data_IF_747202638088
#
_entry.id   IF_747202638088
#
_cell.length_a   1.000
_cell.length_b   1.000
_cell.length_c   1.000
_cell.angle_alpha   90.00
_cell.angle_beta   90.00
_cell.angle_gamma   90.00
#
_symmetry.space_group_name_H-M   'P 1'
#
loop_
_entity.id
_entity.type
_entity.pdbx_description
1 polymer ?
#
# COMPACT_ATOMS: atom_id res chain seq x y z
N UNK A 1 0.84 15.69 10.09
CA UNK A 1 0.28 14.31 9.52
C UNK A 1 1.74 14.00 8.99
N UNK A 2 1.98 12.34 9.28
CA UNK A 2 2.86 11.66 8.61
C UNK A 2 2.92 10.50 7.73
N UNK A 3 2.30 11.13 6.73
CA UNK A 3 1.37 10.54 5.69
C UNK A 3 1.89 9.31 5.40
N UNK A 4 2.71 9.31 4.46
CA UNK A 4 3.56 8.33 3.13
C UNK A 4 4.90 8.43 3.68
N UNK A 5 5.19 9.21 5.53
CA UNK A 5 6.69 8.51 5.45
C UNK A 5 6.81 6.97 5.77
N UNK A 6 7.67 6.56 5.31
CA UNK A 6 8.53 4.99 5.59
C UNK A 6 8.78 4.91 7.17
N UNK A 7 8.50 3.94 7.77
CA UNK A 7 9.32 3.72 9.47
C UNK A 7 10.20 2.28 9.40
N UNK A 8 11.03 2.34 9.76
CA UNK A 8 11.63 0.89 10.33
C UNK A 8 12.11 0.96 11.61
N UNK A 9 11.55 -0.15 12.14
CA UNK A 9 11.86 -0.77 12.99
C UNK A 9 13.72 -1.13 13.39
N UNK A 10 14.32 -0.58 14.22
CA UNK A 10 15.35 -0.75 14.46
C UNK A 10 16.30 -1.10 16.24
N UNK A 11 16.85 -1.98 16.37
CA UNK A 11 17.08 -2.14 17.98
C UNK A 11 18.03 -1.02 18.15
N UNK A 12 17.61 -0.33 19.11
CA UNK A 12 18.34 1.16 19.66
C UNK A 12 19.54 0.83 20.14
N UNK A 13 20.16 -0.22 20.13
CA UNK A 13 21.43 0.04 20.08
C UNK A 13 22.39 0.20 18.91
N UNK A 14 21.58 -0.01 18.02
CA UNK A 14 21.89 0.37 16.56
C UNK A 14 21.75 1.65 16.31
N UNK A 15 21.21 2.50 16.79
CA UNK A 15 20.94 4.21 16.16
C UNK A 15 22.06 4.88 16.22
N UNK A 16 23.17 5.04 17.16
CA UNK A 16 24.39 5.38 16.69
C UNK A 16 24.96 5.06 15.63
N UNK A 17 24.56 3.69 15.36
CA UNK A 17 25.46 3.82 13.71
C UNK A 17 24.92 4.18 12.49
N UNK A 18 23.43 4.04 13.04
CA UNK A 18 22.38 4.04 11.59
C UNK A 18 22.29 6.08 11.08
N UNK A 19 22.74 6.52 12.79
CA UNK A 19 22.35 8.20 12.29
C UNK A 19 23.80 8.56 12.01
N UNK A 20 25.24 7.74 12.22
CA UNK A 20 26.03 8.48 11.52
C UNK A 20 26.29 7.85 9.98
N UNK A 21 26.17 6.62 9.95
CA UNK A 21 26.03 6.47 8.42
C UNK A 21 24.94 7.42 7.54
N UNK A 22 23.57 7.47 7.78
CA UNK A 22 22.66 9.07 7.35
C UNK A 22 23.73 10.37 7.37
N UNK A 23 23.84 10.28 8.30
CA UNK A 23 24.99 11.71 8.49
C UNK A 23 26.01 11.60 7.32
N UNK A 24 26.89 10.51 7.22
CA UNK A 24 27.88 10.80 6.06
C UNK A 24 27.29 10.25 4.78
N UNK A 25 26.28 10.20 4.35
CA UNK A 25 25.69 9.55 3.08
C UNK A 25 24.64 10.84 2.71
N UNK A 26 24.27 12.09 3.47
CA UNK A 26 23.72 13.06 3.60
C UNK A 26 21.97 12.72 3.47
N UNK A 27 21.15 11.80 3.89
CA UNK A 27 19.92 11.46 4.34
C UNK A 27 19.44 11.49 5.33
N UNK A 28 18.57 12.47 5.09
CA UNK A 28 17.41 12.86 6.17
C UNK A 28 16.56 11.97 6.45
N UNK A 29 16.05 12.08 7.62
CA UNK A 29 15.14 11.40 8.68
C UNK A 29 14.38 12.38 9.59
N UNK A 30 12.69 11.78 9.69
CA UNK A 30 11.89 13.07 10.40
C UNK A 30 12.28 12.59 11.67
N UNK A 31 12.20 11.62 12.60
CA UNK A 31 12.38 11.27 14.09
C UNK A 31 12.77 9.65 13.98
N UNK A 32 13.76 9.85 15.45
CA UNK A 32 14.20 8.10 15.93
C UNK A 32 13.29 8.13 16.94
N UNK A 33 11.94 7.09 17.04
CA UNK A 33 11.35 7.67 18.63
C UNK A 33 11.09 5.76 19.07
N UNK A 34 11.02 5.73 20.64
CA UNK A 34 11.35 4.40 21.11
C UNK A 34 9.54 4.05 20.86
N UNK A 35 9.31 2.64 20.22
CA UNK A 35 8.27 2.27 20.19
C UNK A 35 8.04 2.20 21.99
N UNK A 36 6.91 2.61 21.92
CA UNK A 36 5.61 2.92 23.57
C UNK A 36 5.39 1.68 23.72
N UNK A 37 5.38 0.75 24.67
CA UNK A 37 4.67 -0.41 24.70
C UNK A 37 3.12 -0.32 24.66
N UNK A 38 2.50 -0.85 23.50
CA UNK A 38 1.25 -0.48 23.23
C UNK A 38 1.11 0.34 21.60
N UNK A 39 1.86 1.07 21.19
CA UNK A 39 2.22 1.43 19.59
C UNK A 39 1.40 0.24 18.98
N UNK A 40 0.89 0.63 18.14
CA UNK A 40 0.37 -0.01 17.00
C UNK A 40 0.57 -1.40 16.82
N UNK A 41 0.36 -2.68 16.96
CA UNK A 41 0.48 -3.61 15.84
C UNK A 41 0.73 -3.40 14.53
N UNK A 42 2.47 -4.18 14.22
CA UNK A 42 3.18 -3.46 12.75
C UNK A 42 1.66 -3.82 11.70
N UNK A 43 1.63 -2.09 10.95
CA UNK A 43 0.14 -1.64 10.43
C UNK A 43 0.11 -2.75 9.34
N UNK A 44 -0.76 -3.99 9.73
CA UNK A 44 -1.05 -4.67 8.54
C UNK A 44 -0.95 -4.14 7.18
N UNK A 45 -0.29 -4.58 5.90
CA UNK A 45 0.14 -3.40 4.58
C UNK A 45 -1.21 -3.76 4.02
N UNK A 46 -1.49 -4.81 4.26
CA UNK A 46 -2.82 -5.69 3.70
C UNK A 46 -3.90 -5.91 4.51
N UNK A 47 -4.77 -5.71 4.42
CA UNK A 47 -6.14 -5.89 4.92
C UNK A 47 -7.17 -5.96 3.98
N UNK A 48 -7.85 -7.55 3.96
CA UNK A 48 -9.08 -7.64 3.07
C UNK A 48 -10.36 -7.73 3.86
N UNK A 49 -11.33 -7.45 3.04
CA UNK A 49 -12.95 -7.04 3.47
C UNK A 49 -13.97 -7.91 2.23
N UNK A 50 -14.82 -8.87 3.09
CA UNK A 50 -15.66 -9.42 2.33
C UNK A 50 -17.16 -8.42 2.67
N UNK A 51 -17.57 -8.48 1.35
CA UNK A 51 -18.69 -7.60 1.09
C UNK A 51 -19.80 -8.67 0.39
N UNK A 52 -19.77 -9.87 0.48
CA UNK A 52 -20.51 -10.22 0.02
C UNK A 52 -20.24 -10.95 -1.71
N UNK A 53 -20.99 -9.99 -2.24
CA UNK A 53 -20.37 -10.39 -4.35
C UNK A 53 -19.01 -10.21 -4.76
N UNK A 54 -18.63 -8.87 -3.59
CA UNK A 54 -17.07 -7.70 -4.10
C UNK A 54 -16.48 -8.46 -2.58
N UNK A 55 -15.10 -8.04 -2.93
CA UNK A 55 -13.80 -8.07 -1.98
C UNK A 55 -13.16 -7.03 -2.09
N UNK A 56 -12.83 -6.04 -1.08
CA UNK A 56 -12.12 -5.15 -0.97
C UNK A 56 -10.88 -5.52 -0.25
N UNK A 57 -10.05 -5.25 -1.22
CA UNK A 57 -8.12 -5.11 -0.39
C UNK A 57 -7.57 -3.93 -0.11
N UNK A 58 -7.42 -3.18 0.69
CA UNK A 58 -7.09 -2.30 1.54
C UNK A 58 -5.48 -2.74 1.46
N UNK A 59 -4.64 -1.97 0.96
CA UNK A 59 -3.22 -1.65 1.01
C UNK A 59 -2.86 -0.32 1.54
N UNK A 60 -2.08 -0.19 2.66
CA UNK A 60 -1.58 0.66 3.27
C UNK A 60 -3.05 1.89 3.30
N UNK A 61 -3.08 2.95 2.97
CA UNK A 61 -3.58 4.05 2.64
C UNK A 61 -4.56 3.65 1.48
N UNK A 62 -4.73 2.85 0.43
CA UNK A 62 -5.09 2.64 -1.04
C UNK A 62 -6.26 1.40 -0.57
N UNK A 63 -7.04 1.62 -1.79
CA UNK A 63 -8.46 0.11 -1.70
C UNK A 63 -8.82 0.04 -3.13
N UNK A 64 -8.47 -1.60 -3.55
CA UNK A 64 -9.20 -2.28 -4.49
C UNK A 64 -10.23 -2.75 -4.48
N UNK A 65 -11.41 -2.42 -4.62
CA UNK A 65 -12.88 -3.44 -4.90
C UNK A 65 -12.88 -4.19 -5.93
N UNK A 66 -12.84 -5.65 -5.97
CA UNK A 66 -13.55 -6.04 -7.69
C UNK A 66 -14.35 -7.29 -6.92
N UNK A 67 -15.62 -7.17 -8.64
CA UNK A 67 -16.78 -8.15 -8.17
C UNK A 67 -15.91 -9.72 -7.96
N UNK A 68 -16.34 -10.47 -7.42
CA UNK A 68 -15.72 -12.16 -7.07
C UNK A 68 -16.23 -13.13 -8.20
N UNK A 69 -17.20 -12.82 -9.00
CA UNK A 69 -17.63 -13.77 -10.46
C UNK A 69 -17.20 -12.80 -11.67
N UNK A 70 -16.91 -12.17 -11.54
CA UNK A 70 -16.76 -11.51 -12.97
C UNK A 70 -14.86 -10.95 -12.65
N UNK A 71 -14.45 -10.97 -11.82
CA UNK A 71 -12.97 -10.44 -11.82
C UNK A 71 -13.16 -8.98 -12.01
N UNK A 72 -13.82 -8.29 -11.83
CA UNK A 72 -13.93 -6.69 -12.59
C UNK A 72 -14.15 -5.95 -11.56
N UNK A 73 -13.10 -5.01 -11.41
CA UNK A 73 -12.61 -3.83 -10.97
C UNK A 73 -14.21 -2.82 -10.48
N UNK A 74 -14.42 -2.70 -9.40
CA UNK A 74 -15.70 -2.05 -9.66
C UNK A 74 -15.23 -0.74 -8.84
N UNK A 75 -14.67 -0.44 -8.09
CA UNK A 75 -14.06 0.66 -7.23
C UNK A 75 -12.34 0.74 -7.22
N UNK A 76 -11.99 2.39 -6.99
CA UNK A 76 -10.17 1.69 -6.33
C UNK A 76 -10.35 3.31 -5.30
N UNK A 77 -10.29 3.53 -4.39
CA UNK A 77 -10.43 4.73 -3.61
C UNK A 77 -9.40 4.93 -2.32
N UNK A 78 -9.41 5.78 -1.93
CA UNK A 78 -8.27 6.11 -0.62
C UNK A 78 -7.15 6.98 -1.67
N UNK A 79 -5.79 7.29 -0.76
CA UNK A 79 -4.62 7.78 -0.82
C UNK A 79 -5.00 8.96 -1.05
N UNK A 80 -4.19 10.40 -1.13
CA UNK A 80 -4.18 11.65 -1.42
C UNK A 80 -2.99 11.83 -2.67
N UNK A 81 -2.46 11.13 -3.45
CA UNK A 81 -1.29 11.86 -4.25
C UNK A 81 -2.09 12.38 -5.42
N UNK A 82 -1.27 12.97 -6.24
CA UNK A 82 -1.66 13.71 -7.63
C UNK A 82 -2.23 12.36 -8.72
N UNK A 83 -1.57 11.53 -8.68
CA UNK A 83 -1.42 10.53 -9.67
C UNK A 83 -2.68 9.70 -9.31
N UNK A 84 -3.42 9.26 -8.51
CA UNK A 84 -4.75 8.66 -8.37
C UNK A 84 -5.94 8.81 -8.71
N UNK A 85 -6.36 9.92 -9.54
CA UNK A 85 -7.78 10.26 -10.37
C UNK A 85 -7.17 9.30 -11.63
N UNK A 86 -5.68 9.17 -11.86
CA UNK A 86 -5.91 8.57 -13.45
C UNK A 86 -5.45 7.20 -13.49
N UNK A 87 -4.84 6.59 -12.13
CA UNK A 87 -4.70 5.23 -11.65
C UNK A 87 -6.54 5.23 -11.36
N UNK A 88 -7.21 5.45 -11.07
CA UNK A 88 -8.45 5.45 -10.44
C UNK A 88 -9.33 4.96 -12.45
N UNK A 89 -8.81 5.97 -13.52
CA UNK A 89 -9.70 6.32 -14.84
C UNK A 89 -8.99 4.96 -15.33
N UNK A 90 -7.77 4.24 -15.41
CA UNK A 90 -7.12 3.18 -15.81
C UNK A 90 -7.36 2.07 -15.50
N UNK A 91 -8.31 1.93 -14.63
CA UNK A 91 -8.20 0.59 -13.55
C UNK A 91 -9.70 0.09 -13.47
N UNK A 92 -10.73 0.67 -13.85
CA UNK A 92 -12.25 1.07 -13.21
C UNK A 92 -12.93 0.33 -14.12
N UNK A 93 -13.64 -0.47 -14.15
CA UNK A 93 -14.42 -1.39 -14.98
C UNK A 93 -13.55 -2.11 -15.83
N UNK A 94 -12.56 -2.53 -15.71
CA UNK A 94 -11.51 -3.84 -16.33
C UNK A 94 -11.09 -4.98 -15.88
N UNK A 95 -11.36 -6.53 -15.93
CA UNK A 95 -10.49 -7.26 -15.26
C UNK A 95 -9.24 -7.09 -14.82
N UNK A 96 -9.35 -7.64 -13.36
CA UNK A 96 -7.81 -7.98 -12.57
C UNK A 96 -7.08 -8.34 -13.23
N UNK A 97 -7.13 -8.86 -14.31
CA UNK A 97 -6.09 -9.55 -15.12
C UNK A 97 -5.45 -8.82 -16.62
N UNK A 98 -5.99 -7.68 -16.55
CA UNK A 98 -5.85 -7.19 -18.02
C UNK A 98 -5.47 -5.58 -17.69
N UNK A 99 -5.87 -4.98 -16.85
CA UNK A 99 -5.28 -3.72 -16.55
C UNK A 99 -3.44 -3.71 -16.07
N UNK A 100 -3.11 -2.14 -16.86
CA UNK A 100 -2.31 -2.14 -16.30
C UNK A 100 -1.54 -2.02 -14.61
N UNK A 101 -0.34 -2.05 -14.50
CA UNK A 101 0.26 -2.24 -13.66
C UNK A 101 0.28 -1.05 -12.53
N UNK A 102 -0.51 -0.53 -11.71
CA UNK A 102 -0.60 0.79 -11.00
C UNK A 102 1.08 1.42 -10.92
N UNK A 103 1.96 0.30 -10.59
CA UNK A 103 3.62 0.68 -10.14
C UNK A 103 4.27 1.10 -11.83
N UNK A 104 3.33 0.68 -12.91
CA UNK A 104 4.33 1.14 -14.11
C UNK A 104 3.55 2.25 -14.99
N UNK A 105 2.28 2.86 -14.26
CA UNK A 105 1.51 4.08 -14.78
C UNK A 105 1.49 4.83 -13.79
N UNK A 106 1.89 4.80 -12.53
CA UNK A 106 2.35 5.63 -11.44
C UNK A 106 3.62 5.93 -10.65
N UNK A 107 3.36 7.14 -10.10
CA UNK A 107 4.99 7.33 -9.61
C UNK A 107 5.03 7.87 -7.86
N UNK A 108 4.27 7.19 -7.26
CA UNK A 108 3.91 7.42 -5.87
C UNK A 108 3.95 6.83 -5.03
N UNK A 109 4.16 6.59 -3.82
CA UNK A 109 3.70 5.45 -2.99
C UNK A 109 2.21 5.19 -2.72
N UNK A 110 1.48 5.97 -3.09
CA UNK A 110 -0.33 5.68 -3.71
C UNK A 110 -0.37 4.40 -4.39
N UNK A 111 0.71 4.64 -5.51
CA UNK A 111 0.87 3.58 -7.08
C UNK A 111 1.11 2.41 -6.29
N UNK A 112 2.43 2.28 -5.64
CA UNK A 112 2.97 1.11 -5.14
C UNK A 112 2.05 0.76 -4.22
N UNK A 113 1.38 1.04 -3.21
CA UNK A 113 0.62 0.31 -2.23
C UNK A 113 -1.05 0.26 -3.34
N UNK A 114 -1.62 1.02 -4.12
CA UNK A 114 -2.38 0.25 -5.05
C UNK A 114 -2.09 -1.31 -5.82
N UNK A 115 -1.06 -1.15 -6.54
CA UNK A 115 0.13 -2.46 -6.78
C UNK A 115 -0.23 -3.41 -6.40
N UNK A 116 -0.01 -3.04 -4.48
CA UNK A 116 0.46 -4.22 -3.55
C UNK A 116 -1.71 -4.87 -3.83
N UNK A 117 -2.32 -4.20 -3.32
CA UNK A 117 -3.80 -4.52 -3.28
C UNK A 117 -4.18 -5.30 -4.60
N UNK A 118 -3.76 -5.01 -5.80
CA UNK A 118 -3.92 -5.58 -7.06
C UNK A 118 -3.38 -7.15 -7.31
N UNK A 119 -2.43 -7.45 -6.43
CA UNK A 119 -1.37 -8.48 -6.47
C UNK A 119 -2.34 -9.36 -5.34
N UNK A 120 -2.82 -9.02 -4.74
CA UNK A 120 -3.50 -9.34 -3.25
C UNK A 120 -5.08 -10.22 -4.10
N UNK A 121 -5.72 -9.30 -4.97
CA UNK A 121 -6.78 -9.47 -5.40
C UNK A 121 -7.02 -10.66 -6.42
N UNK A 122 -5.58 -10.58 -7.11
CA UNK A 122 -4.94 -11.63 -8.33
C UNK A 122 -5.10 -12.79 -7.82
N UNK A 123 -4.45 -12.67 -6.74
CA UNK A 123 -3.95 -14.36 -5.81
C UNK A 123 -5.67 -15.09 -5.22
N UNK A 124 -6.14 -13.40 -4.29
CA UNK A 124 -7.89 -14.20 -4.01
C UNK A 124 -9.03 -14.34 -4.76
N UNK A 125 -8.73 -13.97 -6.13
CA UNK A 125 -9.82 -13.79 -6.98
C UNK A 125 -9.57 -16.06 -7.57
N UNK A 126 -8.10 -16.26 -7.84
CA UNK A 126 -7.36 -17.36 -7.92
C UNK A 126 -7.57 -18.30 -7.05
N UNK A 127 -8.53 -18.37 -5.91
CA UNK A 127 -8.38 -18.82 -4.92
C UNK A 127 -7.43 -19.27 -4.13
N UNK A 128 -6.32 -18.37 -3.84
CA UNK A 128 -5.19 -18.25 -3.06
C UNK A 128 -5.86 -17.73 -1.38
N UNK A 129 -5.00 -18.15 -0.42
CA UNK A 129 -5.10 -18.18 0.92
C UNK A 129 -5.09 -16.39 1.31
#
# INVERSE_FOLDING_TARGET
RKGCDLALEINLVEQPGIERLFNQRDVDYVSVTPLKTGTSELLEIVKVTDFGNWVMVKAGNMKLTFDKDSGIIVNTSGGGCPDIPHLHAELIDKPLAEVPRPRDIGFTLCARMLERALEECLDLHRGGR
#
